data_IF_834620678814
#
_entry.id   IF_834620678814
#
_cell.length_a   1.000
_cell.length_b   1.000
_cell.length_c   1.000
_cell.angle_alpha   90.00
_cell.angle_beta   90.00
_cell.angle_gamma   90.00
#
_symmetry.space_group_name_H-M   'P 1'
#
loop_
_entity.id
_entity.type
_entity.pdbx_description
1 polymer ?
#
# COMPACT_ATOMS: atom_id res chain seq x y z
N UNK A 1 -20.27 35.09 -21.01
CA UNK A 1 -20.33 33.96 -20.40
C UNK A 1 -18.88 33.37 -20.29
N UNK A 2 -18.38 33.66 -19.18
CA UNK A 2 -17.10 33.38 -18.54
C UNK A 2 -16.97 31.81 -18.13
N UNK A 3 -16.06 30.87 -19.10
CA UNK A 3 -15.73 29.85 -18.96
C UNK A 3 -14.27 30.19 -17.60
N UNK A 4 -15.04 29.82 -16.17
CA UNK A 4 -14.15 29.72 -15.57
C UNK A 4 -12.96 28.93 -15.48
N UNK A 5 -11.79 28.70 -14.88
CA UNK A 5 -11.00 27.78 -15.27
C UNK A 5 -11.25 26.48 -15.02
N UNK A 6 -11.48 25.50 -15.48
CA UNK A 6 -11.34 24.19 -15.04
C UNK A 6 -10.29 23.92 -14.24
N UNK A 7 -10.20 23.88 -12.53
CA UNK A 7 -9.56 23.76 -12.02
C UNK A 7 -8.91 21.98 -12.30
N UNK A 8 -8.08 21.49 -13.06
CA UNK A 8 -7.70 20.04 -12.91
C UNK A 8 -7.57 20.36 -11.87
N UNK A 9 -7.59 18.70 -11.61
CA UNK A 9 -7.69 17.99 -10.18
C UNK A 9 -5.66 17.42 -10.60
N UNK A 10 -4.93 17.91 -9.65
CA UNK A 10 -3.45 17.82 -9.61
C UNK A 10 -3.76 15.85 -9.54
N UNK A 11 -2.69 15.52 -10.02
CA UNK A 11 -2.09 13.77 -9.95
C UNK A 11 -1.84 13.98 -8.09
N UNK A 12 -1.72 12.45 -7.91
CA UNK A 12 -1.46 12.35 -6.48
C UNK A 12 -0.10 11.56 -6.77
N UNK A 13 0.83 12.23 -5.65
CA UNK A 13 2.23 12.66 -5.11
C UNK A 13 2.70 11.19 -3.78
N UNK A 14 3.37 11.40 -3.38
CA UNK A 14 3.73 10.51 -2.52
C UNK A 14 3.14 10.64 -0.99
N UNK A 15 3.28 12.58 -0.93
CA UNK A 15 2.54 13.25 -0.60
C UNK A 15 1.49 13.35 0.29
N UNK A 16 0.52 12.50 -0.55
CA UNK A 16 -0.98 12.16 -0.39
C UNK A 16 -0.91 11.15 0.40
N UNK A 17 0.36 10.35 0.60
CA UNK A 17 0.05 9.23 1.29
C UNK A 17 1.17 9.40 3.23
N UNK A 18 1.24 11.02 3.20
CA UNK A 18 2.38 11.18 4.65
C UNK A 18 1.34 10.58 5.63
N UNK A 19 -0.21 10.68 5.61
CA UNK A 19 -0.70 9.77 6.95
C UNK A 19 -0.38 8.50 6.91
N UNK A 20 0.35 7.66 5.81
CA UNK A 20 1.07 6.37 6.52
C UNK A 20 2.08 6.10 7.03
N UNK A 21 2.65 7.44 7.41
CA UNK A 21 4.45 7.30 7.72
C UNK A 21 4.37 6.71 9.12
N UNK A 22 4.98 5.97 9.52
CA UNK A 22 5.02 5.45 11.18
C UNK A 22 5.03 3.71 11.44
N UNK A 23 4.73 3.77 12.13
CA UNK A 23 4.51 2.28 12.05
C UNK A 23 3.43 2.04 12.48
N UNK A 24 2.92 0.48 12.11
CA UNK A 24 1.35 -0.15 11.99
C UNK A 24 1.51 -1.57 12.84
N UNK A 25 0.66 -1.93 13.42
CA UNK A 25 0.41 -3.72 13.50
C UNK A 25 -0.91 -4.27 13.77
N UNK A 26 -1.08 -5.20 12.81
CA UNK A 26 -2.43 -5.88 13.42
C UNK A 26 -2.12 -7.32 13.63
N UNK A 27 -3.42 -8.19 13.75
CA UNK A 27 -3.08 -9.94 13.86
C UNK A 27 -4.17 -9.93 12.59
N UNK A 28 -3.52 -11.10 12.40
CA UNK A 28 -3.81 -12.00 11.02
C UNK A 28 -4.17 -13.85 12.21
N UNK A 29 -5.52 -14.07 12.26
CA UNK A 29 -5.22 -15.13 13.33
C UNK A 29 -4.46 -15.23 14.47
N UNK A 30 -3.21 -15.75 14.19
CA UNK A 30 -1.97 -16.11 15.22
C UNK A 30 -1.35 -15.32 14.85
N UNK A 31 -1.02 -14.74 13.89
CA UNK A 31 0.12 -14.12 13.18
C UNK A 31 0.01 -12.38 13.60
N UNK A 32 1.25 -12.13 13.63
CA UNK A 32 1.41 -10.47 13.67
C UNK A 32 1.55 -10.06 12.99
N UNK A 33 0.81 -8.91 12.02
CA UNK A 33 1.60 -8.28 10.78
C UNK A 33 1.99 -7.07 11.09
N UNK A 34 3.15 -6.67 10.27
CA UNK A 34 4.04 -5.10 10.68
C UNK A 34 4.03 -4.20 9.30
N UNK A 35 3.72 -2.91 9.62
CA UNK A 35 4.53 -2.21 8.46
C UNK A 35 5.25 -1.33 9.05
N UNK A 36 5.92 -0.65 8.41
CA UNK A 36 7.50 0.41 8.62
C UNK A 36 7.17 1.52 7.15
N UNK A 37 6.89 2.61 7.83
CA UNK A 37 6.80 3.46 6.68
C UNK A 37 7.62 4.83 6.57
N UNK A 38 8.43 5.34 5.83
CA UNK A 38 9.31 6.43 5.97
C UNK A 38 8.60 7.68 5.84
N UNK A 39 8.76 8.89 6.71
CA UNK A 39 8.03 10.09 5.43
C UNK A 39 8.38 10.01 4.00
N UNK A 40 7.67 11.01 3.02
CA UNK A 40 7.86 11.01 2.07
C UNK A 40 9.21 11.83 1.97
N UNK A 41 9.99 11.35 0.55
CA UNK A 41 11.25 12.25 0.83
C UNK A 41 11.59 11.63 -0.52
N UNK A 42 12.21 12.34 -1.52
CA UNK A 42 12.54 12.61 -3.01
C UNK A 42 11.69 11.81 -3.58
N UNK A 43 10.45 11.88 -3.73
CA UNK A 43 9.28 11.21 -4.62
C UNK A 43 8.91 9.96 -4.35
N UNK A 44 9.48 9.14 -2.82
CA UNK A 44 8.94 7.98 -2.70
C UNK A 44 8.94 8.07 -1.17
N UNK A 45 7.93 6.87 -0.52
CA UNK A 45 8.21 6.80 0.73
C UNK A 45 8.48 4.62 0.64
N UNK A 46 9.65 4.47 1.93
CA UNK A 46 10.53 3.83 1.58
C UNK A 46 9.41 2.63 2.90
N UNK A 47 8.90 1.64 2.63
CA UNK A 47 8.72 0.45 3.68
C UNK A 47 9.23 -0.88 3.94
N UNK A 48 8.63 -0.76 4.96
CA UNK A 48 9.03 -2.83 5.20
C UNK A 48 7.86 -3.72 5.86
N UNK A 49 7.64 -4.64 5.82
CA UNK A 49 6.46 -5.75 5.98
C UNK A 49 7.13 -6.69 6.37
N UNK A 50 6.62 -7.25 7.46
CA UNK A 50 6.52 -8.66 8.57
C UNK A 50 5.81 -9.28 9.10
N UNK A 51 6.14 -10.41 8.68
CA UNK A 51 4.81 -11.57 9.32
C UNK A 51 5.55 -12.28 10.39
N UNK A 52 4.86 -12.07 11.82
CA UNK A 52 5.33 -13.10 12.87
C UNK A 52 4.56 -13.97 13.19
N UNK A 53 4.84 -15.08 13.54
CA UNK A 53 3.96 -15.96 13.95
C UNK A 53 4.91 -16.91 14.91
N UNK A 54 4.44 -17.67 15.84
CA UNK A 54 4.91 -18.13 17.06
C UNK A 54 6.60 -17.71 17.24
N UNK A 55 6.52 -16.35 17.53
CA UNK A 55 7.99 -15.44 17.36
C UNK A 55 9.40 -15.60 16.35
N UNK A 56 8.34 -16.16 15.49
CA UNK A 56 9.23 -16.29 14.36
C UNK A 56 8.87 -15.28 12.90
N UNK A 57 9.54 -14.42 12.10
CA UNK A 57 9.42 -13.83 11.59
C UNK A 57 9.35 -15.47 9.97
N UNK A 58 8.05 -15.31 9.23
CA UNK A 58 7.94 -16.12 8.64
C UNK A 58 7.53 -15.45 7.29
N UNK A 59 7.51 -14.36 7.12
CA UNK A 59 7.37 -13.62 5.87
C UNK A 59 8.24 -12.28 6.35
N UNK A 60 8.68 -11.27 5.13
CA UNK A 60 8.75 -9.90 4.99
C UNK A 60 8.95 -9.50 3.50
N UNK A 61 8.74 -8.48 3.70
CA UNK A 61 9.31 -7.53 2.14
C UNK A 61 9.69 -6.07 2.05
N UNK A 62 9.72 -5.53 1.26
CA UNK A 62 10.60 -4.44 1.23
C UNK A 62 9.43 -3.67 -0.28
N UNK A 63 9.04 -2.48 0.17
CA UNK A 63 8.33 -1.70 -0.13
C UNK A 63 8.40 -0.46 -0.73
N UNK A 64 7.88 -0.02 -1.69
CA UNK A 64 8.09 1.50 -1.94
C UNK A 64 6.60 1.82 -2.48
N UNK A 65 6.27 3.14 -2.22
CA UNK A 65 5.51 3.99 -3.18
C UNK A 65 6.45 4.92 -3.76
N UNK A 66 6.38 4.93 -5.22
CA UNK A 66 7.46 6.38 -5.87
C UNK A 66 6.59 6.67 -6.83
N UNK A 67 6.89 8.26 -7.09
CA UNK A 67 6.34 8.58 -8.53
C UNK A 67 7.17 8.06 -9.72
N UNK A 68 6.79 7.93 -10.74
CA UNK A 68 7.50 7.24 -12.17
C UNK A 68 6.98 8.00 -13.06
N UNK A 69 6.97 8.65 -13.83
CA UNK A 69 7.11 9.06 -15.15
C UNK A 69 5.41 10.09 -14.93
N UNK A 70 5.22 10.60 -13.82
CA UNK A 70 4.65 11.44 -13.56
C UNK A 70 2.96 10.68 -12.90
N UNK A 71 3.64 9.21 -12.33
CA UNK A 71 2.54 8.67 -11.87
C UNK A 71 3.04 7.84 -11.07
N UNK A 72 1.84 7.87 -9.70
CA UNK A 72 2.28 7.36 -8.41
C UNK A 72 2.07 5.70 -8.50
N UNK A 73 2.99 4.69 -8.06
CA UNK A 73 2.88 3.42 -8.23
C UNK A 73 3.60 2.80 -6.45
N UNK A 74 3.14 1.53 -6.44
CA UNK A 74 3.37 0.75 -5.28
C UNK A 74 4.18 -0.59 -6.10
N UNK A 75 5.19 -0.73 -5.24
CA UNK A 75 6.16 -1.52 -5.93
C UNK A 75 6.80 -2.16 -4.60
N UNK A 76 6.19 -3.47 -4.58
CA UNK A 76 6.71 -4.22 -3.37
C UNK A 76 7.90 -5.58 -4.20
N UNK A 77 8.42 -5.80 -3.07
CA UNK A 77 9.53 -6.78 -3.46
C UNK A 77 9.43 -7.61 -2.06
N UNK A 78 8.92 -8.81 -2.75
CA UNK A 78 8.48 -9.82 -1.26
C UNK A 78 9.81 -10.59 -1.34
N UNK A 79 10.67 -11.10 0.27
CA UNK A 79 11.30 -12.09 0.51
C UNK A 79 12.13 -13.19 -1.04
N UNK A 80 13.12 -13.20 -1.40
CA UNK A 80 13.68 -14.16 -2.41
C UNK A 80 13.15 -13.49 -3.70
N UNK A 81 12.07 -12.94 -3.87
CA UNK A 81 11.41 -12.36 -5.09
C UNK A 81 11.82 -11.18 -6.04
N UNK A 82 11.48 -11.21 -7.09
CA UNK A 82 11.43 -10.13 -8.01
C UNK A 82 10.66 -8.96 -7.28
N UNK A 83 11.15 -7.21 -7.72
CA UNK A 83 10.53 -6.28 -7.38
C UNK A 83 9.14 -6.06 -8.64
N UNK A 84 7.43 -5.77 -8.13
CA UNK A 84 6.72 -6.10 -8.94
C UNK A 84 6.19 -4.26 -9.19
N UNK A 85 5.50 -3.81 -10.17
CA UNK A 85 5.18 -2.57 -10.08
C UNK A 85 3.47 -2.76 -9.89
N UNK A 86 2.32 -2.04 -9.49
CA UNK A 86 1.16 -1.79 -9.09
C UNK A 86 1.33 -0.02 -9.42
N UNK A 87 0.90 0.57 -10.87
CA UNK A 87 0.01 1.54 -10.87
C UNK A 87 -0.90 2.17 -10.59
N UNK A 88 -0.98 3.28 -9.83
CA UNK A 88 -1.83 3.51 -9.21
C UNK A 88 -3.22 3.68 -10.49
N UNK A 89 -4.51 3.54 -10.32
CA UNK A 89 -5.48 2.95 -10.90
C UNK A 89 -6.34 4.14 -10.33
N UNK A 90 -6.94 4.63 -8.90
CA UNK A 90 -7.71 5.30 -8.60
C UNK A 90 -7.17 5.86 -7.12
N UNK A 91 -7.53 6.92 -6.39
CA UNK A 91 -7.12 7.37 -5.47
C UNK A 91 -8.24 8.34 -4.35
N UNK A 92 -8.43 8.52 -3.82
CA UNK A 92 -9.38 9.47 -2.80
C UNK A 92 -8.27 10.33 -1.68
N UNK A 93 -8.54 11.26 -0.86
CA UNK A 93 -7.86 11.63 0.21
C UNK A 93 -7.32 10.14 0.89
N UNK A 94 -8.52 9.12 1.41
CA UNK A 94 -8.05 8.19 2.18
C UNK A 94 -8.27 7.03 1.63
N UNK A 95 -8.17 6.62 0.42
CA UNK A 95 -8.32 5.45 -0.19
C UNK A 95 -7.01 5.53 -1.60
N UNK A 96 -6.18 4.37 -1.74
CA UNK A 96 -5.20 4.64 -2.80
C UNK A 96 -5.51 2.95 -4.01
N UNK A 97 -5.69 2.67 -4.77
CA UNK A 97 -6.30 1.49 -5.68
C UNK A 97 -4.94 1.49 -6.03
N UNK A 98 -3.98 0.45 -6.10
CA UNK A 98 -3.09 -0.05 -7.14
C UNK A 98 -3.46 -1.38 -7.72
N UNK A 99 -3.05 -1.48 -9.56
CA UNK A 99 -3.39 -2.15 -9.91
C UNK A 99 -2.44 -2.76 -10.63
N UNK A 100 -2.35 -4.12 -10.91
CA UNK A 100 -1.40 -4.57 -12.18
C UNK A 100 -2.25 -6.11 -12.45
N UNK A 101 -2.92 -5.96 -13.71
CA UNK A 101 -3.60 -7.07 -14.29
C UNK A 101 -2.82 -8.31 -14.47
N UNK A 102 -1.57 -8.29 -15.09
CA UNK A 102 -0.30 -9.05 -15.90
C UNK A 102 0.17 -9.94 -14.94
N UNK A 103 -0.39 -9.37 -13.35
CA UNK A 103 0.01 -10.18 -12.08
C UNK A 103 -0.78 -11.25 -11.51
N UNK A 104 0.16 -12.32 -11.09
CA UNK A 104 -0.86 -13.45 -10.64
C UNK A 104 -1.66 -12.59 -9.37
N UNK A 105 -2.32 -13.38 -8.19
CA UNK A 105 -2.49 -13.02 -7.10
C UNK A 105 -1.41 -12.41 -6.70
N UNK A 106 -1.82 -11.30 -5.87
CA UNK A 106 -3.24 -10.27 -6.04
C UNK A 106 -2.39 -9.25 -7.45
N UNK A 107 -3.87 -8.61 -7.72
CA UNK A 107 -3.75 -7.89 -9.01
C UNK A 107 -4.09 -6.53 -8.79
N UNK A 108 -4.99 -6.70 -7.31
CA UNK A 108 -5.01 -5.26 -6.56
C UNK A 108 -4.42 -5.29 -5.54
N UNK A 109 -4.11 -3.85 -4.69
CA UNK A 109 -3.20 -3.96 -3.86
C UNK A 109 -4.20 -2.89 -2.98
N UNK A 110 -4.54 -2.16 -1.72
CA UNK A 110 -5.33 -1.02 -1.74
C UNK A 110 -4.93 -0.53 -0.49
N UNK A 111 -4.66 0.71 0.06
CA UNK A 111 -4.17 1.32 1.31
C UNK A 111 -5.55 2.26 1.64
N UNK A 112 -5.98 1.82 2.73
CA UNK A 112 -7.11 3.18 2.93
C UNK A 112 -6.94 3.33 4.26
N UNK A 113 -7.37 4.52 4.98
CA UNK A 113 -6.93 4.90 6.17
C UNK A 113 -8.71 4.66 6.53
N UNK A 114 -9.14 4.49 7.35
CA UNK A 114 -10.74 4.20 7.90
C UNK A 114 -10.59 5.15 9.34
N UNK A 115 -10.71 6.25 9.54
CA UNK A 115 -10.72 6.77 11.41
C UNK A 115 -9.25 6.69 11.37
N UNK A 116 -8.74 6.50 12.59
CA UNK A 116 -7.18 6.02 12.65
C UNK A 116 -6.73 4.42 12.79
N UNK A 117 -7.22 3.81 11.82
CA UNK A 117 -6.27 2.58 11.39
C UNK A 117 -6.35 2.45 9.71
N UNK A 118 -5.60 1.67 9.81
CA UNK A 118 -4.67 1.39 8.13
C UNK A 118 -5.58 0.12 8.13
N UNK A 119 -6.40 0.44 6.77
CA UNK A 119 -7.21 -1.06 6.23
C UNK A 119 -5.65 -1.76 4.83
N UNK A 120 -5.28 -2.20 4.74
CA UNK A 120 -4.33 -2.75 3.47
C UNK A 120 -5.16 -4.15 2.96
N UNK A 121 -5.39 -4.12 2.17
CA UNK A 121 -5.84 -5.37 1.21
C UNK A 121 -5.72 -5.43 -0.18
N UNK A 122 -5.54 -6.79 -0.19
CA UNK A 122 -4.77 -7.58 -1.16
C UNK A 122 -6.04 -8.11 -2.22
N UNK A 123 -6.44 -7.92 -3.69
CA UNK A 123 -7.60 -8.55 -3.86
C UNK A 123 -7.22 -9.15 -5.59
N UNK A 124 -7.94 -9.86 -6.04
CA UNK A 124 -7.73 -10.69 -7.50
C UNK A 124 -8.44 -11.60 -7.40
N UNK A 125 -8.31 -12.14 -8.53
CA UNK A 125 -8.55 -13.41 -9.04
C UNK A 125 -7.35 -14.52 -8.75
N UNK A 126 -7.67 -15.80 -7.95
CA UNK A 126 -6.84 -16.53 -8.15
C UNK A 126 -7.60 -18.12 -8.06
N UNK A 127 -7.28 -19.10 -9.01
CA UNK A 127 -7.62 -20.36 -8.76
C UNK A 127 -8.79 -20.00 -9.77
N UNK A 128 -9.33 -19.02 -10.62
CA UNK A 128 -10.34 -18.78 -11.23
C UNK A 128 -11.33 -18.15 -10.47
N UNK A 129 -11.01 -17.60 -9.05
CA UNK A 129 -11.91 -17.38 -8.27
C UNK A 129 -11.51 -15.64 -7.46
N UNK A 130 -12.68 -14.70 -7.31
CA UNK A 130 -12.22 -13.99 -6.72
C UNK A 130 -11.95 -14.16 -5.36
N UNK A 131 -10.84 -13.54 -5.01
CA UNK A 131 -10.74 -13.50 -3.29
C UNK A 131 -10.08 -12.22 -3.11
N UNK A 132 -9.99 -11.92 -1.57
CA UNK A 132 -9.73 -10.87 -0.79
C UNK A 132 -9.50 -10.52 0.24
N UNK A 133 -8.28 -10.53 0.84
CA UNK A 133 -7.88 -10.48 2.39
C UNK A 133 -7.11 -9.12 2.35
N UNK A 134 -7.99 -8.51 3.37
CA UNK A 134 -7.88 -7.51 4.50
C UNK A 134 -6.74 -7.78 5.56
N UNK A 135 -5.83 -6.55 5.64
CA UNK A 135 -4.88 -6.50 6.91
C UNK A 135 -5.40 -5.35 7.92
N UNK A 136 -6.17 -5.58 8.65
CA UNK A 136 -6.49 -4.02 9.94
C UNK A 136 -5.60 -3.67 10.65
N UNK A 137 -4.86 -2.30 10.60
CA UNK A 137 -3.13 -2.75 11.50
C UNK A 137 -3.60 -1.05 12.18
N UNK A 138 -3.21 -1.15 13.57
CA UNK A 138 -3.49 0.52 14.17
C UNK A 138 -1.86 0.92 14.39
N UNK A 139 -1.90 2.26 14.28
CA UNK A 139 -0.45 2.81 14.62
C UNK A 139 -0.36 2.40 15.80
N UNK A 140 1.14 2.27 15.89
CA UNK A 140 2.12 1.85 17.20
C UNK A 140 3.26 2.81 17.22
N UNK A 141 4.01 2.68 17.97
CA UNK A 141 5.15 3.34 18.39
C UNK A 141 6.26 2.59 17.73
N UNK A 142 6.75 3.43 17.09
CA UNK A 142 8.26 2.60 16.17
C UNK A 142 9.19 2.35 17.51
N UNK A 143 9.44 1.22 16.77
CA UNK A 143 11.14 0.81 18.14
C UNK A 143 12.16 0.80 17.51
#
# INVERSE_FOLDING_TARGET
MFLGPVSGQSKPTVEDLFWLSGCWQGRQGTAVVEEMWSKPAGSTMLGLGRTVRNNRTVSFEFMQFREQDGTLAFLPQPQGGAQVKFPLKESSSARFVFENLNHDFPQRVIYERKNSLLVASIEGTQNGKFSRHEFVMRKVRCN
#
